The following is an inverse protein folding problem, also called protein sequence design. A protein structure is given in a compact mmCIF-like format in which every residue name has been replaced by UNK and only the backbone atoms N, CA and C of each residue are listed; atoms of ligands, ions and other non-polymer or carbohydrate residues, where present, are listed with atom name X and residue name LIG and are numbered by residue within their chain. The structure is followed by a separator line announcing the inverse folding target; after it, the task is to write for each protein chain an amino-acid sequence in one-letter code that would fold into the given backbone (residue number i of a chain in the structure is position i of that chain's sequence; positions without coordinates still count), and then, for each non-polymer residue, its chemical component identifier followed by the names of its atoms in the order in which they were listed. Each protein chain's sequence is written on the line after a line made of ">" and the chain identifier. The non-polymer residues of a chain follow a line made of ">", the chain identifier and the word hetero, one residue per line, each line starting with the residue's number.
data_IF_948129086162
#
_entry.id   IF_948129086162
#
_cell.length_a   1.000
_cell.length_b   1.000
_cell.length_c   1.000
_cell.angle_alpha   90.00
_cell.angle_beta   90.00
_cell.angle_gamma   90.00
#
_symmetry.space_group_name_H-M   'P 1'
#
loop_
_entity.id
_entity.type
_entity.pdbx_description
1 polymer ?
#
# COMPACT_ATOMS: atom_id res chain seq x y z
N UNK A 1 -20.92 -11.55 -15.34
CA UNK A 1 -20.57 -10.96 -14.20
C UNK A 1 -19.53 -9.34 -14.29
N UNK A 2 -20.39 -8.90 -14.10
CA UNK A 2 -19.43 -7.43 -14.15
C UNK A 2 -18.71 -7.04 -12.92
N UNK A 3 -17.13 -6.21 -13.89
CA UNK A 3 -16.16 -6.12 -13.52
C UNK A 3 -16.31 -4.82 -12.69
N UNK A 4 -15.94 -4.68 -11.57
CA UNK A 4 -15.98 -3.18 -10.84
C UNK A 4 -14.71 -2.50 -11.10
N UNK A 5 -14.84 -1.56 -11.99
CA UNK A 5 -13.28 -0.52 -12.26
C UNK A 5 -13.07 0.29 -10.95
N UNK A 6 -11.63 0.77 -10.61
CA UNK A 6 -11.53 1.46 -9.76
C UNK A 6 -11.95 2.85 -9.84
N UNK A 7 -12.46 3.51 -8.86
CA UNK A 7 -13.18 4.85 -9.45
C UNK A 7 -12.11 5.72 -8.58
N UNK A 8 -11.19 5.76 -8.41
CA UNK A 8 -10.14 6.94 -7.83
C UNK A 8 -9.10 6.40 -8.09
N UNK A 9 -8.29 5.81 -8.80
CA UNK A 9 -7.44 5.32 -9.42
C UNK A 9 -6.98 6.40 -10.26
N UNK A 10 -5.21 7.49 -10.04
CA UNK A 10 -5.14 8.29 -11.07
C UNK A 10 -5.74 9.92 -9.85
N UNK A 11 -6.32 9.72 -9.37
CA UNK A 11 -6.47 10.59 -8.22
C UNK A 11 -6.01 10.27 -6.60
N UNK A 12 -6.42 9.20 -5.98
CA UNK A 12 -6.06 9.28 -4.56
C UNK A 12 -5.04 8.39 -4.51
N UNK A 13 -4.20 7.75 -5.44
CA UNK A 13 -3.20 6.77 -5.92
C UNK A 13 -2.86 6.65 -7.23
N UNK A 14 -1.84 6.52 -7.79
CA UNK A 14 -1.42 6.13 -8.97
C UNK A 14 -2.02 4.99 -9.87
N UNK A 15 -2.75 5.32 -11.37
CA UNK A 15 -3.07 4.55 -11.79
C UNK A 15 -2.16 3.29 -12.61
N UNK A 16 -1.24 3.47 -12.78
CA UNK A 16 -0.36 2.99 -13.78
C UNK A 16 0.50 1.63 -12.51
N UNK A 17 0.57 0.83 -12.52
CA UNK A 17 0.42 -0.69 -11.84
C UNK A 17 2.28 -0.08 -11.13
N UNK A 18 2.95 -0.08 -12.02
CA UNK A 18 4.25 -0.42 -11.31
C UNK A 18 4.66 1.30 -10.69
N UNK A 19 4.27 2.03 -11.12
CA UNK A 19 3.90 3.31 -10.43
C UNK A 19 3.28 3.11 -8.97
N UNK A 20 2.19 2.80 -8.82
CA UNK A 20 1.95 2.36 -7.48
C UNK A 20 2.46 1.10 -6.47
N UNK A 21 3.10 0.17 -7.17
CA UNK A 21 4.38 -0.31 -6.85
C UNK A 21 5.45 0.08 -5.93
N UNK A 22 5.84 1.34 -6.66
CA UNK A 22 7.10 2.20 -6.65
C UNK A 22 6.44 2.92 -5.37
N UNK A 23 5.53 3.63 -5.33
CA UNK A 23 4.98 4.71 -4.24
C UNK A 23 5.10 3.65 -3.11
N UNK A 24 4.09 2.58 -3.02
CA UNK A 24 4.01 1.70 -2.14
C UNK A 24 5.56 0.96 -1.50
N UNK A 25 6.74 0.61 -1.93
CA UNK A 25 7.72 0.18 -1.78
C UNK A 25 8.41 1.55 -1.35
N UNK A 26 8.53 2.74 -1.98
CA UNK A 26 9.04 3.95 -1.14
C UNK A 26 8.79 4.43 0.24
N UNK A 27 7.32 4.05 0.52
CA UNK A 27 6.57 4.11 1.84
C UNK A 27 7.21 3.04 2.78
N UNK A 28 7.62 2.17 2.38
CA UNK A 28 8.12 1.17 3.35
C UNK A 28 9.62 1.30 3.26
N UNK A 29 10.09 2.36 2.86
CA UNK A 29 11.61 2.39 2.73
C UNK A 29 11.87 3.91 3.44
N UNK A 30 10.66 4.63 2.99
CA UNK A 30 10.87 6.43 3.94
C UNK A 30 11.49 5.97 5.75
N UNK A 31 11.71 7.22 5.64
CA UNK A 31 12.57 7.73 7.53
C UNK A 31 11.29 7.48 8.20
N UNK A 32 9.94 7.90 7.77
CA UNK A 32 9.11 7.50 8.79
C UNK A 32 8.54 5.88 8.77
N UNK A 33 8.95 5.05 7.70
CA UNK A 33 8.24 3.72 7.75
C UNK A 33 9.02 2.83 8.33
N UNK A 34 8.78 1.67 8.17
CA UNK A 34 9.33 0.53 8.54
C UNK A 34 10.62 0.30 8.36
N UNK A 35 11.29 0.95 7.32
CA UNK A 35 12.92 0.58 6.55
C UNK A 35 13.09 -0.06 6.05
N UNK A 36 12.18 -0.78 5.72
CA UNK A 36 12.57 -2.40 5.22
C UNK A 36 11.44 -2.88 4.53
N UNK A 37 11.50 -3.71 3.74
CA UNK A 37 10.04 -4.39 2.75
C UNK A 37 10.18 -5.68 3.31
N UNK A 38 8.36 -6.24 3.66
CA UNK A 38 8.25 -7.31 3.96
C UNK A 38 9.00 -8.87 2.97
N UNK A 39 8.90 -9.96 4.06
CA UNK A 39 8.15 -9.90 5.12
C UNK A 39 8.82 -9.28 6.38
N UNK A 40 8.14 -9.59 7.31
CA UNK A 40 9.25 -9.10 8.79
C UNK A 40 9.36 -10.70 9.15
N UNK A 41 10.48 -11.17 10.11
CA UNK A 41 10.48 -12.29 10.46
C UNK A 41 10.01 -12.12 11.39
N UNK A 42 8.97 -11.65 12.06
CA UNK A 42 7.93 -11.83 13.16
C UNK A 42 6.96 -12.86 12.82
N UNK A 43 6.70 -13.53 13.17
CA UNK A 43 5.69 -15.46 13.12
C UNK A 43 4.40 -14.58 14.22
N UNK A 44 4.25 -13.16 14.53
CA UNK A 44 2.81 -12.80 15.41
C UNK A 44 1.38 -13.40 14.41
N UNK A 45 0.56 -13.62 15.07
CA UNK A 45 -0.37 -13.70 14.52
C UNK A 45 -1.45 -12.38 14.25
N UNK A 46 -1.78 -11.80 13.36
CA UNK A 46 -2.07 -10.56 13.01
C UNK A 46 -3.87 -10.62 13.17
N UNK A 47 -4.65 -10.00 14.12
CA UNK A 47 -5.90 -10.41 14.52
C UNK A 47 -7.00 -9.24 14.02
N UNK A 48 -5.89 -8.25 13.56
CA UNK A 48 -6.65 -6.76 12.65
C UNK A 48 -5.80 -5.86 12.50
N UNK A 49 -6.01 -4.90 11.54
CA UNK A 49 -5.45 -3.59 11.53
C UNK A 49 -6.15 -2.50 11.95
N UNK A 50 -5.41 -1.33 11.48
CA UNK A 50 -6.44 0.15 11.14
C UNK A 50 -5.64 0.78 10.57
N UNK A 51 -6.36 1.08 9.53
CA UNK A 51 -5.81 2.18 8.48
C UNK A 51 -5.94 3.47 7.75
N UNK A 52 -5.73 4.44 7.73
CA UNK A 52 -6.45 5.39 7.37
C UNK A 52 -6.85 4.97 5.54
N UNK A 53 -7.51 5.94 5.12
CA UNK A 53 -8.20 5.83 3.38
C UNK A 53 -7.67 7.06 3.33
N UNK A 54 -7.24 8.03 3.64
CA UNK A 54 -6.25 9.09 2.89
C UNK A 54 -5.34 8.39 1.69
N UNK A 55 -5.72 9.68 0.68
CA UNK A 55 -4.76 9.57 -0.39
C UNK A 55 -3.10 9.22 -0.07
N UNK A 56 -2.94 8.19 -1.46
CA UNK A 56 -1.17 8.01 -1.28
C UNK A 56 -0.40 9.16 -1.61
#
# INVERSE_FOLDING_TARGET
>A
MQIRTPAVAGMFYPSEKKELKKSIKECFLHKFGPGKIPPSNTKKKIFGVICPHAGY
#
